data_IF_795458469240
#
_entry.id   IF_795458469240
#
_cell.length_a   1.000
_cell.length_b   1.000
_cell.length_c   1.000
_cell.angle_alpha   90.00
_cell.angle_beta   90.00
_cell.angle_gamma   90.00
#
_symmetry.space_group_name_H-M   'P 1'
#
loop_
_entity.id
_entity.type
_entity.pdbx_description
1 polymer ?
#
# COMPACT_ATOMS: atom_id res chain seq x y z
N UNK A 1 0.18 11.87 12.86
CA UNK A 1 1.17 10.74 12.22
C UNK A 1 1.14 10.51 10.62
N UNK A 2 1.66 9.96 9.94
CA UNK A 2 1.65 9.45 8.80
C UNK A 2 2.09 7.82 9.09
N UNK A 3 1.86 6.72 8.15
CA UNK A 3 1.79 5.52 7.87
C UNK A 3 2.19 5.25 6.58
N UNK A 4 2.91 5.02 6.01
CA UNK A 4 3.18 4.56 4.42
C UNK A 4 3.43 3.17 4.56
N UNK A 5 2.13 2.97 3.84
CA UNK A 5 2.35 0.98 3.41
C UNK A 5 2.20 0.96 1.77
N UNK A 6 2.41 -0.41 1.20
CA UNK A 6 2.45 -0.67 0.20
C UNK A 6 1.15 -1.36 -0.47
N UNK A 7 0.92 -1.86 -1.36
CA UNK A 7 -1.09 -2.51 -1.59
C UNK A 7 -0.82 -3.67 -1.84
N UNK A 8 0.82 -4.45 -2.15
CA UNK A 8 0.84 -5.88 -3.05
C UNK A 8 0.22 -5.35 -4.41
N UNK A 9 -0.94 -4.63 -4.68
CA UNK A 9 -1.34 -4.28 -6.11
C UNK A 9 -1.13 -4.42 -7.22
N UNK A 10 -1.91 -4.24 -8.54
CA UNK A 10 -1.33 -4.86 -9.70
C UNK A 10 -1.48 -3.42 -10.06
N UNK A 11 -2.25 -2.20 -9.91
CA UNK A 11 -2.41 -0.71 -10.46
C UNK A 11 -2.97 0.18 -9.38
N UNK A 12 -3.26 1.39 -9.63
CA UNK A 12 -3.78 2.47 -9.48
C UNK A 12 -4.93 2.78 -9.27
N UNK A 13 -5.76 1.58 -9.91
CA UNK A 13 -7.26 1.64 -9.84
C UNK A 13 -7.59 0.11 -9.15
N UNK A 14 -6.89 -1.03 -9.18
CA UNK A 14 -7.35 -2.22 -8.79
C UNK A 14 -6.74 -1.96 -6.71
N UNK A 15 -5.74 -1.06 -6.84
CA UNK A 15 -5.78 -1.28 -5.36
C UNK A 15 -7.18 -0.47 -3.94
N UNK A 16 -7.16 0.73 -4.63
CA UNK A 16 -8.09 1.40 -3.93
C UNK A 16 -9.81 0.69 -3.96
N UNK A 17 -9.88 0.07 -5.51
CA UNK A 17 -11.28 -0.65 -5.98
C UNK A 17 -11.22 -1.35 -4.71
N UNK A 18 -10.08 -2.47 -4.38
CA UNK A 18 -10.42 -3.90 -3.24
C UNK A 18 -10.17 -3.27 -1.95
N UNK A 19 -9.77 -1.97 -1.36
CA UNK A 19 -9.77 -1.16 -0.41
C UNK A 19 -11.37 -0.70 0.05
N UNK A 20 -12.05 -0.48 -0.85
CA UNK A 20 -13.36 0.05 -0.97
C UNK A 20 -14.19 -1.10 -0.96
N UNK A 21 -13.96 -2.57 -0.96
CA UNK A 21 -14.87 -3.66 -0.63
C UNK A 21 -15.09 -3.40 0.25
N UNK A 22 -17.04 -3.95 0.91
CA UNK A 22 -17.08 -3.98 2.06
C UNK A 22 -16.75 -5.21 2.72
N UNK A 23 -16.11 -6.59 2.10
CA UNK A 23 -15.87 -7.50 2.53
C UNK A 23 -14.39 -7.48 3.44
N UNK A 24 -13.61 -6.30 2.92
CA UNK A 24 -12.24 -5.91 3.37
C UNK A 24 -12.20 -5.49 4.58
N UNK A 25 -11.47 -6.17 5.49
CA UNK A 25 -11.46 -5.32 6.65
C UNK A 25 -10.13 -4.38 6.85
N UNK A 26 -9.44 -3.62 6.12
CA UNK A 26 -8.81 -2.95 5.67
C UNK A 26 -9.16 -1.42 4.53
N UNK A 27 -8.79 -0.54 5.00
CA UNK A 27 -9.14 0.93 4.33
C UNK A 27 -7.72 1.67 4.72
N UNK A 28 -8.06 2.46 3.53
CA UNK A 28 -6.62 3.86 3.78
C UNK A 28 -7.53 4.90 3.77
N UNK A 29 -6.52 6.20 4.33
CA UNK A 29 -6.92 7.57 3.74
C UNK A 29 -6.82 7.59 1.97
N UNK A 30 -5.41 7.27 1.72
CA UNK A 30 -4.95 8.11 0.46
C UNK A 30 -4.32 6.49 -0.45
N UNK A 31 -4.94 6.21 -1.77
CA UNK A 31 -3.48 5.31 -2.41
C UNK A 31 -2.55 6.53 -3.75
N UNK A 32 -1.93 6.32 -3.86
CA UNK A 32 -0.90 7.29 -4.36
C UNK A 32 -0.21 5.89 -5.75
N UNK A 33 -0.34 6.01 -6.95
CA UNK A 33 0.00 5.95 -8.07
C UNK A 33 1.31 5.49 -8.62
N UNK A 34 1.82 5.11 -9.06
CA UNK A 34 3.53 4.67 -9.91
C UNK A 34 3.89 6.52 -10.62
N UNK A 35 2.45 6.44 -11.28
CA UNK A 35 2.42 7.80 -12.22
C UNK A 35 2.02 9.40 -11.40
N UNK A 36 1.95 9.09 -9.55
CA UNK A 36 1.86 10.33 -8.83
C UNK A 36 -0.15 10.68 -8.96
N UNK A 37 -0.76 9.69 -9.57
CA UNK A 37 -1.96 9.40 -9.52
C UNK A 37 -2.75 9.60 -7.75
N UNK A 38 -3.46 10.62 -7.30
CA UNK A 38 -3.78 10.25 -5.67
C UNK A 38 -5.47 10.19 -6.03
N UNK A 39 -6.17 8.86 -4.47
CA UNK A 39 -6.98 8.73 -4.78
C UNK A 39 -7.36 8.82 -3.72
N UNK A 40 -8.39 9.29 -2.88
CA UNK A 40 -9.12 9.41 -1.60
C UNK A 40 -10.01 8.21 -1.44
N UNK A 41 -9.49 8.07 -0.10
CA UNK A 41 -10.90 6.72 0.45
C UNK A 41 -11.54 7.07 1.06
N UNK A 42 -10.52 7.56 2.49
CA UNK A 42 -11.75 8.18 3.50
C UNK A 42 -10.90 9.96 3.83
N UNK A 43 -12.12 10.15 4.50
CA UNK A 43 -11.48 11.45 4.38
C UNK A 43 -10.65 11.49 6.15
N UNK A 44 -9.89 12.48 5.79
CA UNK A 44 -8.78 12.79 6.87
C UNK A 44 -8.77 12.78 8.78
N UNK A 45 -10.17 13.35 8.87
CA UNK A 45 -11.25 13.55 10.03
C UNK A 45 -11.71 12.13 10.38
N UNK A 46 -11.75 10.50 9.59
CA UNK A 46 -12.53 9.72 9.85
C UNK A 46 -11.40 9.13 9.74
N UNK A 47 -11.46 7.72 11.05
CA UNK A 47 -10.85 6.39 10.83
C UNK A 47 -10.44 5.69 9.94
N UNK A 48 -9.41 5.75 9.19
CA UNK A 48 -9.15 4.32 8.41
C UNK A 48 -8.62 3.04 8.89
N UNK A 49 -9.04 1.76 8.45
CA UNK A 49 -8.24 0.72 9.18
C UNK A 49 -6.76 0.24 8.09
N UNK A 50 -5.79 0.65 9.08
CA UNK A 50 -4.72 0.44 7.80
C UNK A 50 -3.94 -0.22 9.04
N UNK A 51 -3.48 0.26 10.22
CA UNK A 51 -2.41 0.25 10.88
C UNK A 51 -2.34 -1.28 12.00
N UNK A 52 -3.95 -1.87 11.88
CA UNK A 52 -4.04 -3.31 12.56
C UNK A 52 -3.47 -3.28 14.26
N UNK A 53 -2.93 -3.94 14.27
CA UNK A 53 -2.20 -3.85 16.14
C UNK A 53 -1.19 -3.55 15.97
N UNK A 54 -0.93 -2.41 16.23
CA UNK A 54 -0.04 -1.24 16.46
C UNK A 54 0.63 -0.21 17.41
N UNK A 55 1.75 -0.12 17.77
CA UNK A 55 1.92 0.72 18.79
C UNK A 55 3.63 1.46 17.90
N UNK A 56 4.04 2.89 18.45
CA UNK A 56 4.41 4.24 18.15
C UNK A 56 4.40 5.14 19.30
N UNK A 57 5.46 5.51 19.89
CA UNK A 57 5.83 6.57 20.73
C UNK A 57 4.79 6.71 22.05
N UNK A 58 4.04 5.27 22.72
CA UNK A 58 3.99 5.47 23.82
C UNK A 58 2.45 5.76 23.57
N UNK A 59 2.21 5.15 22.10
CA UNK A 59 0.57 5.20 21.59
C UNK A 59 0.35 4.12 21.19
N UNK A 60 -1.14 3.04 21.63
CA UNK A 60 -1.32 2.28 20.89
C UNK A 60 -2.62 2.19 19.94
N UNK A 61 -2.76 1.53 18.86
CA UNK A 61 -4.16 1.38 18.39
C UNK A 61 -4.11 2.50 17.34
N UNK A 62 -2.93 2.80 16.25
CA UNK A 62 -1.95 3.75 15.75
C UNK A 62 -3.70 4.75 14.66
N UNK A 63 -4.59 3.70 13.82
CA UNK A 63 -5.71 4.22 12.86
C UNK A 63 -5.87 5.01 13.84
N UNK A 64 -5.91 5.65 15.24
CA UNK A 64 -6.95 6.81 15.93
C UNK A 64 -5.98 7.90 15.86
N UNK A 65 -4.98 7.82 15.20
CA UNK A 65 -3.53 8.72 15.37
C UNK A 65 -3.06 8.89 13.83
N UNK A 66 -3.17 8.46 13.14
CA UNK A 66 -2.55 9.03 12.06
C UNK A 66 -3.43 8.72 10.55
N UNK A 67 -2.41 9.22 9.38
CA UNK A 67 -3.24 8.85 8.30
C UNK A 67 -2.37 7.84 7.74
N UNK A 68 -3.61 6.97 7.39
CA UNK A 68 -2.52 5.91 6.23
C UNK A 68 -2.73 6.44 4.66
N UNK A 69 -1.24 5.77 4.29
CA UNK A 69 -0.99 5.95 2.45
C UNK A 69 -0.61 5.22 2.00
N UNK A 70 -1.03 4.39 1.10
CA UNK A 70 -0.97 3.14 0.18
C UNK A 70 -0.19 3.54 -0.78
N UNK A 71 0.80 3.24 -1.49
CA UNK A 71 1.71 2.93 -2.81
C UNK A 71 1.22 1.92 -3.63
N UNK A 72 0.78 2.07 -4.50
CA UNK A 72 0.60 1.38 -5.52
C UNK A 72 2.00 0.77 -5.88
N UNK A 73 2.29 -0.53 -5.28
CA UNK A 73 3.49 -1.24 -5.78
C UNK A 73 2.99 -2.65 -5.96
N UNK A 74 3.94 -3.32 -6.29
CA UNK A 74 3.53 -5.28 -6.62
C UNK A 74 4.13 -5.96 -5.70
N UNK A 75 5.03 -5.26 -4.49
CA UNK A 75 5.26 -5.65 -3.19
C UNK A 75 6.47 -6.46 -3.37
N UNK A 76 6.74 -7.59 -2.99
CA UNK A 76 8.04 -7.92 -2.84
C UNK A 76 8.33 -8.73 -4.30
N UNK A 77 9.88 -8.54 -4.70
CA UNK A 77 9.85 -9.33 -6.09
C UNK A 77 10.88 -10.58 -5.62
N UNK A 78 10.82 -11.82 -6.12
CA UNK A 78 11.40 -12.57 -5.93
C UNK A 78 12.68 -12.98 -7.36
N UNK A 79 13.80 -13.16 -7.53
CA UNK A 79 14.38 -13.41 -8.29
C UNK A 79 14.56 -14.75 -8.91
N UNK A 80 14.03 -15.00 -9.92
CA UNK A 80 13.87 -16.21 -10.51
C UNK A 80 14.34 -16.14 -12.43
N UNK A 81 15.18 -17.50 -12.49
CA UNK A 81 15.65 -17.66 -14.03
C UNK A 81 16.18 -16.17 -14.57
N UNK A 82 16.43 -15.41 -13.53
CA UNK A 82 17.10 -14.08 -14.41
C UNK A 82 16.51 -13.16 -14.46
N UNK A 83 15.31 -13.23 -13.99
CA UNK A 83 14.38 -11.86 -13.95
C UNK A 83 13.59 -11.66 -12.48
N UNK A 84 12.74 -10.46 -12.28
CA UNK A 84 12.24 -10.31 -10.87
C UNK A 84 11.12 -10.65 -11.18
N UNK A 85 9.98 -11.16 -10.55
CA UNK A 85 8.69 -11.59 -10.96
C UNK A 85 8.45 -10.70 -9.13
N UNK A 86 6.79 -10.51 -9.19
CA UNK A 86 6.30 -10.43 -8.65
C UNK A 86 5.04 -11.46 -7.79
N UNK A 87 4.75 -11.25 -6.50
CA UNK A 87 3.94 -12.26 -6.09
C UNK A 87 2.42 -12.53 -6.73
N UNK A 88 1.92 -11.69 -7.46
CA UNK A 88 1.00 -11.31 -8.31
C UNK A 88 1.36 -12.60 -9.90
N UNK A 89 2.84 -12.85 -9.82
CA UNK A 89 3.50 -13.41 -10.96
C UNK A 89 3.71 -12.34 -12.33
N UNK A 90 4.09 -11.20 -11.73
CA UNK A 90 3.79 -10.28 -13.16
C UNK A 90 5.49 -10.28 -13.41
N UNK A 91 6.14 -10.25 -14.28
CA UNK A 91 8.12 -10.15 -14.53
C UNK A 91 7.95 -8.50 -14.35
N UNK A 92 8.83 -7.92 -13.48
CA UNK A 92 9.40 -6.43 -13.56
C UNK A 92 10.57 -6.38 -14.26
N UNK A 93 10.40 -5.57 -15.28
CA UNK A 93 11.89 -4.99 -15.99
C UNK A 93 12.97 -4.03 -14.66
N UNK A 94 13.91 -4.56 -15.08
CA UNK A 94 15.18 -3.95 -13.99
C UNK A 94 15.37 -2.89 -14.07
N UNK A 95 15.05 -1.86 -14.89
CA UNK A 95 14.96 -0.69 -14.50
C UNK A 95 13.76 0.26 -13.20
N UNK A 96 12.83 -1.04 -13.74
CA UNK A 96 11.89 -0.63 -12.02
C UNK A 96 12.08 -0.83 -11.05
N UNK A 97 13.29 -1.44 -10.31
CA UNK A 97 13.29 -2.57 -9.31
C UNK A 97 14.64 -1.87 -8.90
N UNK A 98 14.52 -1.21 -7.88
CA UNK A 98 15.19 -0.74 -6.81
C UNK A 98 16.09 -2.05 -5.83
N UNK A 99 17.04 -1.74 -6.23
CA UNK A 99 18.19 -2.89 -5.70
C UNK A 99 18.95 -2.13 -4.68
N UNK A 100 19.43 -2.60 -3.76
CA UNK A 100 20.61 -2.12 -2.87
C UNK A 100 21.87 -2.27 -3.20
N UNK A 101 22.60 -1.19 -3.97
CA UNK A 101 23.75 -1.45 -4.95
C UNK A 101 24.89 -1.68 -3.71
#
# INVERSE_FOLDING_TARGET
>A
MIILHYTAGVSAQSSPRYLARPDVKASAHLVIGRLGKIIQLVSFDVEAWHAGQSSYAGRTCLNRFSIGIELDNLGRLAWTAGRFVAECGREVELEQVFVDV
#
